data_IF_668191019821
#
_entry.id   IF_668191019821
#
_cell.length_a   1.000
_cell.length_b   1.000
_cell.length_c   1.000
_cell.angle_alpha   90.00
_cell.angle_beta   90.00
_cell.angle_gamma   90.00
#
_symmetry.space_group_name_H-M   'P 1'
#
loop_
_entity.id
_entity.type
_entity.pdbx_description
1 polymer ?
#
# COMPACT_ATOMS: atom_id res chain seq x y z
N UNK A 1 -15.96 27.07 -7.69
CA UNK A 1 -15.71 27.72 -6.90
C UNK A 1 -13.99 27.74 -6.64
N UNK A 2 -13.51 28.59 -6.59
CA UNK A 2 -11.74 28.18 -6.19
C UNK A 2 -11.54 28.01 -4.79
N UNK A 3 -11.44 27.16 -4.24
CA UNK A 3 -10.94 26.47 -3.27
C UNK A 3 -9.60 26.97 -3.01
N UNK A 4 -9.08 27.81 -2.41
CA UNK A 4 -7.90 28.50 -1.80
C UNK A 4 -7.13 27.16 -1.11
N UNK A 5 -6.30 26.61 -1.96
CA UNK A 5 -4.93 25.50 -1.36
C UNK A 5 -4.36 26.51 -0.55
N UNK A 6 -4.47 26.23 1.07
CA UNK A 6 -4.16 26.55 2.33
C UNK A 6 -3.07 25.80 2.26
N UNK A 7 -1.96 26.31 1.50
CA UNK A 7 -0.28 25.63 1.63
C UNK A 7 0.11 25.99 3.20
N UNK A 8 -0.02 25.53 3.92
CA UNK A 8 0.65 25.23 5.39
C UNK A 8 1.68 26.33 5.15
N UNK A 9 2.04 27.07 5.35
CA UNK A 9 3.28 27.94 5.75
C UNK A 9 3.47 27.97 6.77
N UNK A 10 5.17 27.44 6.95
CA UNK A 10 5.78 27.93 8.22
C UNK A 10 6.00 28.85 8.40
N UNK A 11 5.44 30.02 9.48
CA UNK A 11 6.04 31.06 9.47
C UNK A 11 7.43 31.21 9.88
N UNK A 12 8.20 30.47 10.53
CA UNK A 12 9.69 30.49 10.82
C UNK A 12 10.26 29.11 10.41
N UNK A 13 11.59 29.06 10.79
CA UNK A 13 12.50 27.63 10.65
C UNK A 13 12.01 27.04 11.78
N UNK A 14 11.88 27.78 12.57
CA UNK A 14 11.90 27.51 14.49
C UNK A 14 10.90 26.82 14.79
N UNK A 15 9.49 27.21 13.97
CA UNK A 15 8.17 26.77 14.24
C UNK A 15 8.36 25.18 13.37
N UNK A 16 8.69 25.53 12.20
CA UNK A 16 8.65 24.02 11.44
C UNK A 16 9.96 22.92 12.10
N UNK A 17 10.98 23.59 12.78
CA UNK A 17 11.74 22.40 13.14
C UNK A 17 11.26 22.19 14.61
N UNK A 18 10.50 22.53 15.47
CA UNK A 18 9.71 22.41 16.34
C UNK A 18 8.26 21.06 16.47
N UNK A 19 7.55 21.59 14.94
CA UNK A 19 6.53 21.22 14.72
C UNK A 19 7.10 19.50 13.90
N UNK A 20 8.13 19.48 13.24
CA UNK A 20 9.14 17.97 12.82
C UNK A 20 9.41 17.68 13.97
N UNK A 21 10.71 17.91 14.96
CA UNK A 21 11.40 17.17 15.47
C UNK A 21 9.78 16.27 16.42
N UNK A 22 9.08 17.20 16.86
CA UNK A 22 8.09 15.86 17.81
C UNK A 22 7.99 14.41 16.46
N UNK A 23 7.50 15.04 15.58
CA UNK A 23 7.28 13.60 14.61
C UNK A 23 8.36 12.84 14.80
N UNK A 24 9.46 13.30 14.40
CA UNK A 24 10.35 12.34 14.01
C UNK A 24 10.85 11.46 15.49
N UNK A 25 10.67 12.47 17.12
CA UNK A 25 11.25 11.51 17.81
C UNK A 25 10.31 10.71 18.40
N UNK A 26 8.94 10.59 17.72
CA UNK A 26 7.57 9.98 17.83
C UNK A 26 8.02 8.80 17.40
N UNK A 27 8.06 9.15 15.72
CA UNK A 27 8.48 8.09 14.44
C UNK A 27 9.73 6.83 15.28
N UNK A 28 10.68 7.72 15.85
CA UNK A 28 11.84 6.68 16.06
C UNK A 28 11.58 6.42 17.10
N UNK A 29 11.02 6.81 18.21
CA UNK A 29 10.32 5.64 19.46
C UNK A 29 9.34 4.61 19.65
N UNK A 30 8.56 4.84 18.21
CA UNK A 30 7.75 4.05 17.56
C UNK A 30 8.66 2.44 17.22
N UNK A 31 9.53 2.97 16.22
CA UNK A 31 10.23 2.16 15.37
C UNK A 31 11.07 1.47 16.38
N UNK A 32 11.99 2.09 18.01
CA UNK A 32 12.65 1.30 18.93
C UNK A 32 12.32 0.12 19.31
N UNK A 33 10.62 0.32 19.87
CA UNK A 33 9.42 -0.29 20.57
C UNK A 33 9.14 -1.49 19.75
N UNK A 34 9.08 -0.69 18.39
CA UNK A 34 8.22 -1.90 17.18
C UNK A 34 9.70 -3.03 17.04
N UNK A 35 10.44 -2.48 16.64
CA UNK A 35 11.91 -3.50 16.62
C UNK A 35 12.26 -4.08 17.73
N UNK A 36 12.19 -3.78 18.92
CA UNK A 36 12.72 -4.72 20.54
C UNK A 36 11.01 -5.62 20.40
N UNK A 37 10.07 -5.47 20.21
CA UNK A 37 9.00 -6.51 19.98
C UNK A 37 9.69 -7.69 18.98
N UNK A 38 10.29 -7.09 17.68
CA UNK A 38 10.60 -7.83 16.79
C UNK A 38 9.18 -8.52 15.88
N UNK A 39 9.88 -10.08 15.16
CA UNK A 39 8.64 -10.37 14.42
C UNK A 39 8.06 -11.71 15.08
N UNK A 40 6.61 -11.60 15.22
CA UNK A 40 6.47 -12.59 16.38
C UNK A 40 5.39 -13.89 14.59
N UNK A 41 6.17 -15.08 14.96
CA UNK A 41 5.67 -15.57 13.97
C UNK A 41 4.73 -16.86 14.64
N UNK A 42 3.13 -16.74 13.91
CA UNK A 42 2.55 -17.36 14.88
C UNK A 42 1.96 -18.88 13.68
N UNK A 43 2.20 -19.92 13.96
CA UNK A 43 1.72 -21.06 13.19
C UNK A 43 0.16 -21.13 13.07
N UNK A 44 -0.06 -21.04 11.58
CA UNK A 44 -1.55 -21.43 11.55
C UNK A 44 -2.05 -22.63 10.37
N UNK A 45 -1.98 -23.69 10.91
CA UNK A 45 -1.79 -25.50 10.57
C UNK A 45 -0.47 -25.32 9.70
N UNK A 46 -0.26 -25.39 8.10
CA UNK A 46 1.07 -25.47 7.58
C UNK A 46 1.94 -24.39 7.15
N UNK A 47 0.86 -23.24 7.45
CA UNK A 47 1.33 -22.50 7.09
C UNK A 47 2.05 -21.41 8.19
N UNK A 48 2.31 -20.16 7.94
CA UNK A 48 2.90 -19.14 8.98
C UNK A 48 1.99 -17.67 9.37
N UNK A 49 1.59 -17.14 9.89
CA UNK A 49 1.02 -15.87 10.14
C UNK A 49 2.51 -14.76 10.97
N UNK A 50 2.70 -14.13 10.56
CA UNK A 50 3.96 -12.71 10.82
C UNK A 50 2.95 -11.97 10.80
N UNK A 51 3.73 -11.88 12.06
CA UNK A 51 3.44 -10.05 13.05
C UNK A 51 4.60 -9.05 12.30
N UNK A 52 5.03 -8.34 11.85
CA UNK A 52 6.26 -7.45 11.83
C UNK A 52 5.95 -6.25 12.91
N UNK A 53 6.87 -5.95 12.94
CA UNK A 53 7.11 -4.64 13.49
C UNK A 53 6.45 -3.51 13.11
N UNK A 54 6.50 -3.15 11.76
CA UNK A 54 5.66 -2.23 11.14
C UNK A 54 4.31 -2.29 11.79
N UNK A 55 3.56 -2.96 11.94
CA UNK A 55 2.29 -3.05 12.36
C UNK A 55 2.19 -2.60 13.62
N UNK A 56 2.74 -2.29 14.81
CA UNK A 56 3.18 -2.29 15.93
C UNK A 56 3.53 -0.63 15.75
N UNK A 57 4.48 -0.48 15.07
CA UNK A 57 4.65 0.97 14.65
C UNK A 57 3.68 2.05 14.11
N UNK A 58 2.56 1.10 12.97
CA UNK A 58 0.92 2.15 12.76
C UNK A 58 0.22 1.80 14.05
N UNK A 59 0.14 1.20 14.91
CA UNK A 59 -0.36 1.00 15.79
C UNK A 59 -0.48 1.85 17.21
N UNK A 60 0.96 2.38 17.21
CA UNK A 60 1.32 3.27 18.62
C UNK A 60 0.69 4.74 17.56
N UNK A 61 1.40 4.92 16.44
CA UNK A 61 1.12 5.73 15.45
C UNK A 61 -0.45 6.46 15.50
N UNK A 62 -1.28 5.62 15.34
CA UNK A 62 -2.65 5.48 15.42
C UNK A 62 -3.18 6.15 17.05
N UNK A 63 -2.80 5.08 17.70
CA UNK A 63 -2.97 5.29 19.16
C UNK A 63 -2.43 6.71 19.58
N UNK A 64 -1.36 7.46 19.02
CA UNK A 64 -0.99 8.81 19.08
C UNK A 64 -1.42 10.11 18.62
N UNK A 65 -2.68 9.66 18.03
CA UNK A 65 -3.44 10.88 17.08
C UNK A 65 -4.09 11.64 17.68
N UNK A 66 -4.60 12.62 17.58
CA UNK A 66 -5.44 13.53 17.90
C UNK A 66 -7.10 12.90 18.47
N UNK A 67 -7.22 11.70 18.17
CA UNK A 67 -8.96 10.93 18.14
C UNK A 67 -8.57 10.30 19.37
N UNK A 68 -7.09 9.57 19.57
CA UNK A 68 -7.22 8.57 20.70
C UNK A 68 -6.49 9.77 21.70
N UNK A 69 -5.23 9.37 22.08
CA UNK A 69 -4.40 9.96 23.03
C UNK A 69 -3.92 11.10 23.02
N UNK A 70 -4.04 11.87 21.82
CA UNK A 70 -3.90 13.30 21.77
C UNK A 70 -2.49 13.64 21.92
N UNK A 71 -1.61 12.78 21.86
CA UNK A 71 -0.24 13.30 22.06
C UNK A 71 0.19 14.05 20.74
N UNK A 72 0.01 13.78 19.52
CA UNK A 72 -0.03 14.61 18.51
C UNK A 72 -1.94 14.99 18.10
N UNK A 73 -1.39 16.80 17.71
CA UNK A 73 -2.28 17.48 17.01
C UNK A 73 -2.52 17.25 15.55
N UNK A 74 -3.53 18.21 15.08
CA UNK A 74 -4.14 18.19 14.02
C UNK A 74 -3.17 18.85 12.90
N UNK A 75 -1.70 19.96 13.62
CA UNK A 75 -0.41 20.47 12.83
C UNK A 75 0.00 19.78 13.09
N UNK A 76 0.44 18.90 13.92
CA UNK A 76 1.59 17.91 13.57
C UNK A 76 0.50 16.88 12.54
N UNK A 77 -0.39 16.01 12.25
CA UNK A 77 -0.73 15.16 11.40
C UNK A 77 -0.50 16.06 10.10
N UNK A 78 -0.87 17.34 9.68
CA UNK A 78 -0.76 18.18 8.63
C UNK A 78 0.52 18.34 8.31
N UNK A 79 1.91 18.61 9.13
CA UNK A 79 3.19 18.29 8.98
C UNK A 79 3.94 17.02 8.33
N UNK A 80 3.78 16.12 9.13
CA UNK A 80 3.90 14.91 8.60
C UNK A 80 3.13 14.27 7.53
N UNK A 81 1.93 14.95 6.79
CA UNK A 81 2.05 14.37 5.54
C UNK A 81 2.33 14.88 4.36
N UNK A 82 3.47 16.35 5.20
CA UNK A 82 4.61 16.71 3.57
C UNK A 82 5.79 16.16 4.14
N UNK A 83 6.28 15.07 4.81
CA UNK A 83 7.36 14.46 5.31
C UNK A 83 7.45 13.57 4.61
N UNK A 84 6.69 13.00 3.29
CA UNK A 84 7.16 12.28 2.09
C UNK A 84 8.29 11.88 1.36
N UNK A 85 9.20 12.77 1.81
CA UNK A 85 10.48 13.43 1.22
C UNK A 85 11.33 12.03 2.01
N UNK A 86 11.13 11.52 3.52
CA UNK A 86 11.43 10.39 3.89
C UNK A 86 10.97 8.98 3.07
N UNK A 87 10.35 8.81 1.96
CA UNK A 87 10.49 7.73 1.01
C UNK A 87 11.50 8.08 0.43
N UNK A 88 12.53 8.97 0.07
CA UNK A 88 13.53 8.73 -0.90
C UNK A 88 14.35 7.86 -0.60
N UNK A 89 15.09 7.60 0.66
CA UNK A 89 15.66 6.87 0.71
C UNK A 89 15.26 5.14 0.43
N UNK A 90 14.18 4.86 0.39
CA UNK A 90 13.76 3.85 0.54
C UNK A 90 13.46 3.40 -0.67
N UNK A 91 13.25 4.33 -1.90
CA UNK A 91 13.30 4.40 -3.63
C UNK A 91 14.61 4.02 -3.93
N UNK A 92 15.22 4.90 -3.36
CA UNK A 92 16.61 4.81 -3.42
C UNK A 92 17.75 3.41 -3.13
N UNK A 93 17.28 2.51 -1.99
CA UNK A 93 17.55 1.18 -1.84
C UNK A 93 16.94 0.91 -2.78
N UNK A 94 15.48 0.97 -3.55
CA UNK A 94 15.11 -0.23 -4.09
C UNK A 94 15.85 0.35 -5.62
N UNK A 95 16.39 1.53 -6.02
CA UNK A 95 17.06 1.66 -7.23
C UNK A 95 18.31 0.80 -6.90
N UNK A 96 19.20 0.35 -5.73
CA UNK A 96 20.32 -0.05 -6.11
C UNK A 96 20.04 -1.79 -5.98
N UNK A 97 19.08 -2.07 -5.80
CA UNK A 97 18.49 -3.77 -5.34
C UNK A 97 18.32 -3.86 -7.15
N UNK A 98 17.43 -3.09 -7.57
CA UNK A 98 17.62 -3.82 -9.01
C UNK A 98 18.37 -3.48 -10.20
N UNK A 99 19.47 -2.65 -9.63
CA UNK A 99 20.76 -2.61 -10.29
C UNK A 99 21.90 -4.00 -10.10
N UNK A 100 21.84 -4.12 -8.77
CA UNK A 100 22.44 -5.17 -8.42
C UNK A 100 21.90 -6.68 -8.96
N UNK A 101 20.42 -6.88 -9.37
CA UNK A 101 19.84 -7.76 -9.78
C UNK A 101 19.48 -7.86 -11.58
N UNK A 102 19.85 -6.58 -12.16
CA UNK A 102 20.33 -6.44 -13.73
C UNK A 102 20.00 -7.96 -14.40
N UNK A 103 20.94 -8.72 -14.11
CA UNK A 103 21.03 -9.16 -15.24
C UNK A 103 19.85 -10.94 -14.91
N UNK A 104 19.58 -10.74 -13.70
CA UNK A 104 18.09 -11.60 -13.17
C UNK A 104 16.75 -11.06 -13.89
N UNK A 105 17.07 -9.23 -14.04
CA UNK A 105 15.59 -9.00 -14.63
C UNK A 105 15.77 -9.00 -16.03
N UNK A 106 16.96 -8.99 -16.89
CA UNK A 106 16.74 -9.31 -17.90
C UNK A 106 16.85 -10.82 -18.52
N UNK A 107 17.16 -11.28 -17.88
CA UNK A 107 16.81 -12.53 -17.70
C UNK A 107 15.49 -13.40 -18.28
N UNK A 108 14.47 -12.95 -17.06
CA UNK A 108 12.89 -12.76 -17.00
C UNK A 108 12.59 -12.16 -17.76
N UNK A 109 12.57 -11.34 -18.62
CA UNK A 109 12.11 -11.15 -20.13
C UNK A 109 10.57 -11.20 -19.77
N UNK A 110 10.15 -12.04 -20.44
CA UNK A 110 8.37 -12.03 -20.88
C UNK A 110 7.36 -11.92 -19.11
N UNK A 111 8.30 -12.63 -18.40
CA UNK A 111 7.81 -12.79 -17.12
C UNK A 111 7.50 -10.88 -16.77
N UNK A 112 8.35 -10.13 -16.64
CA UNK A 112 8.56 -9.13 -16.63
C UNK A 112 7.11 -8.26 -17.14
N UNK A 113 6.99 -8.50 -18.62
CA UNK A 113 5.79 -8.00 -19.16
C UNK A 113 4.33 -8.45 -18.68
N UNK A 114 4.44 -10.30 -18.12
CA UNK A 114 3.27 -10.28 -17.22
C UNK A 114 3.02 -9.99 -16.28
N UNK A 115 3.83 -9.32 -15.45
CA UNK A 115 3.86 -9.27 -14.01
C UNK A 115 3.15 -7.68 -14.01
N UNK A 116 3.98 -6.84 -15.27
CA UNK A 116 3.19 -5.89 -15.07
C UNK A 116 1.86 -5.46 -15.47
N UNK A 117 1.24 -6.36 -16.63
CA UNK A 117 -0.42 -6.27 -17.06
C UNK A 117 -0.81 -7.26 -15.53
N UNK A 118 -0.84 -7.91 -14.75
CA UNK A 118 -1.05 -7.91 -13.11
C UNK A 118 -1.62 -6.07 -12.77
N UNK A 119 -0.38 -5.62 -12.44
CA UNK A 119 -0.73 -4.00 -11.82
C UNK A 119 -2.51 -3.58 -12.36
N UNK A 120 -2.45 -3.77 -13.54
CA UNK A 120 -3.58 -3.34 -14.66
C UNK A 120 -4.60 -3.77 -14.46
N UNK A 121 -4.73 -5.39 -13.82
CA UNK A 121 -6.07 -6.19 -13.03
C UNK A 121 -6.76 -5.31 -11.68
N UNK A 122 -5.96 -5.02 -11.01
CA UNK A 122 -5.96 -4.14 -9.96
C UNK A 122 -7.17 -3.17 -9.98
N UNK A 123 -6.55 -2.00 -10.73
CA UNK A 123 -7.92 -0.68 -10.86
C UNK A 123 -9.06 -1.65 -11.52
N UNK A 124 -9.28 -2.22 -12.51
CA UNK A 124 -10.01 -2.91 -13.10
C UNK A 124 -11.31 -3.44 -12.54
N UNK A 125 -10.44 -4.16 -11.43
CA UNK A 125 -11.65 -5.47 -10.89
C UNK A 125 -11.98 -4.52 -9.60
N UNK A 126 -11.07 -3.49 -8.64
CA UNK A 126 -11.01 -2.97 -7.61
C UNK A 126 -12.37 -1.62 -7.65
N UNK A 127 -12.03 -0.93 -8.92
CA UNK A 127 -12.63 -0.05 -9.15
C UNK A 127 -14.34 0.39 -8.89
N UNK A 128 -15.17 -0.80 -9.91
CA UNK A 128 -16.34 -0.87 -9.74
C UNK A 128 -16.99 -1.33 -8.20
N UNK A 129 -16.48 -2.23 -7.20
CA UNK A 129 -16.23 -2.76 -5.93
C UNK A 129 -16.34 -1.05 -5.27
N UNK A 130 -15.37 -0.62 -5.48
CA UNK A 130 -15.40 0.60 -4.76
C UNK A 130 -16.29 1.47 -4.93
N UNK A 131 -16.70 1.39 -6.03
CA UNK A 131 -17.99 2.80 -6.52
C UNK A 131 -19.29 2.50 -5.68
N UNK A 132 -19.11 0.77 -5.75
CA UNK A 132 -20.58 -0.08 -5.47
C UNK A 132 -20.98 0.36 -3.67
N UNK A 133 -19.36 0.82 -2.90
CA UNK A 133 -18.92 0.68 -1.95
C UNK A 133 -19.68 2.24 -1.30
N UNK A 134 -19.42 2.72 -2.55
CA UNK A 134 -20.09 4.39 -2.00
C UNK A 134 -18.35 5.23 -1.93
N UNK A 135 -17.25 4.78 -2.11
CA UNK A 135 -16.75 5.47 -2.62
C UNK A 135 -16.74 6.36 -3.85
N UNK A 136 -16.39 7.82 -3.31
CA UNK A 136 -16.26 8.80 -4.43
C UNK A 136 -15.05 8.30 -5.08
N UNK A 137 -14.36 9.60 -6.16
CA UNK A 137 -12.77 10.10 -5.84
C UNK A 137 -11.72 9.47 -4.95
N UNK A 138 -12.10 9.38 -3.66
CA UNK A 138 -11.43 8.01 -3.29
C UNK A 138 -11.02 6.70 -3.81
N UNK A 139 -11.72 6.49 -4.33
CA UNK A 139 -12.10 5.12 -5.26
C UNK A 139 -10.78 5.38 -6.52
N UNK A 140 -10.68 6.06 -7.14
CA UNK A 140 -9.05 6.31 -8.07
C UNK A 140 -7.79 6.34 -7.13
N UNK A 141 -7.66 6.67 -6.42
CA UNK A 141 -6.50 6.68 -5.55
C UNK A 141 -6.13 5.37 -4.87
N UNK A 142 -7.28 4.77 -4.18
CA UNK A 142 -7.21 3.35 -3.47
C UNK A 142 -7.67 2.09 -4.48
N UNK A 143 -7.89 1.48 -5.55
CA UNK A 143 -7.88 1.17 -6.44
C UNK A 143 -6.55 0.74 -7.30
N UNK A 144 -5.57 1.66 -7.19
CA UNK A 144 -3.90 1.28 -7.48
C UNK A 144 -3.47 0.62 -6.53
N UNK A 145 -2.21 0.29 -6.66
CA UNK A 145 -1.40 -1.30 -6.03
C UNK A 145 -1.25 -0.44 -4.53
N UNK A 146 -1.78 -2.06 -3.91
CA UNK A 146 -2.13 -2.01 -2.22
C UNK A 146 -0.61 -1.87 -1.82
N UNK A 147 -0.28 -0.80 -0.46
CA UNK A 147 1.42 -0.88 0.23
C UNK A 147 2.36 -0.89 -0.52
N UNK A 148 2.33 0.27 -1.88
CA UNK A 148 3.27 0.62 -2.79
C UNK A 148 3.42 2.33 -2.01
N UNK A 149 4.64 2.75 -1.87
CA UNK A 149 4.89 4.10 -1.28
C UNK A 149 4.72 4.82 -2.42
N UNK A 150 5.65 4.05 -3.77
CA UNK A 150 6.02 5.07 -5.07
C UNK A 150 4.74 5.44 -5.69
N UNK A 151 3.24 4.58 -5.41
CA UNK A 151 2.09 4.99 -6.15
C UNK A 151 1.59 5.87 -5.16
N UNK A 152 1.60 5.50 -4.00
CA UNK A 152 1.19 7.03 -2.62
C UNK A 152 2.11 8.38 -3.29
N UNK A 153 3.07 8.26 -3.40
CA UNK A 153 4.02 9.85 -3.35
C UNK A 153 3.47 9.70 -5.34
N UNK A 154 3.53 9.18 -6.25
CA UNK A 154 2.90 9.48 -7.38
C UNK A 154 1.32 10.04 -7.41
N UNK A 155 0.53 9.30 -6.64
CA UNK A 155 -1.00 10.06 -6.31
C UNK A 155 -1.00 11.47 -5.72
N UNK A 156 -0.09 11.34 -5.12
CA UNK A 156 0.40 12.89 -4.65
C UNK A 156 0.42 13.76 -5.20
N UNK A 157 1.57 13.23 -6.05
CA UNK A 157 2.03 14.13 -6.76
C UNK A 157 0.93 15.19 -8.22
N UNK A 158 0.15 13.82 -8.76
CA UNK A 158 -0.89 13.79 -9.84
C UNK A 158 -1.55 14.69 -9.30
N UNK A 159 -2.47 14.69 -8.37
CA UNK A 159 -4.09 14.92 -7.57
C UNK A 159 -3.82 15.85 -6.38
N UNK A 160 -2.42 15.77 -5.89
CA UNK A 160 -2.13 16.74 -4.64
C UNK A 160 -2.79 15.81 -3.36
N UNK A 161 -1.36 15.97 -2.27
CA UNK A 161 -1.87 15.73 -1.38
C UNK A 161 -2.80 16.01 -0.29
N UNK A 162 -3.58 16.89 -0.56
CA UNK A 162 -5.16 17.14 0.29
C UNK A 162 -6.54 16.54 -0.55
N UNK A 163 -6.34 15.80 -2.12
CA UNK A 163 -7.08 15.66 -3.13
C UNK A 163 -7.98 14.39 -1.90
N UNK A 164 -9.10 14.22 -2.66
CA UNK A 164 -10.15 12.49 -2.25
C UNK A 164 -9.01 11.15 -2.59
N UNK A 165 -8.18 11.55 -4.24
CA UNK A 165 -7.52 10.33 -4.68
C UNK A 165 -6.64 9.99 -3.30
N UNK A 166 -5.91 11.06 -2.71
CA UNK A 166 -4.55 10.72 -1.77
C UNK A 166 -4.70 10.41 -0.70
N UNK A 167 -6.35 10.81 -0.38
CA UNK A 167 -7.14 10.11 1.10
C UNK A 167 -7.26 8.54 0.50
N UNK A 168 -8.08 8.32 -0.50
CA UNK A 168 -8.25 7.15 -0.79
C UNK A 168 -6.98 6.11 -0.94
N UNK A 169 -5.50 6.82 -1.30
CA UNK A 169 -4.51 5.82 -1.75
C UNK A 169 -3.37 5.94 -0.07
N UNK A 170 -3.87 7.19 0.39
CA UNK A 170 -3.39 6.76 2.35
C UNK A 170 -4.12 5.75 2.82
N UNK A 171 -5.51 5.24 2.52
CA UNK A 171 -5.61 4.63 3.09
C UNK A 171 -5.98 3.39 3.20
N UNK A 172 -6.19 2.69 1.97
CA UNK A 172 -5.31 1.41 1.49
C UNK A 172 -3.93 1.49 1.83
N UNK A 173 -3.59 2.45 1.47
CA UNK A 173 -2.10 2.58 1.94
C UNK A 173 -2.06 1.63 3.47
N UNK A 174 -2.75 1.98 4.63
CA UNK A 174 -2.46 1.54 6.01
C UNK A 174 -3.08 0.48 6.21
N UNK A 175 -4.39 -0.04 5.96
CA UNK A 175 -5.60 -0.72 5.85
C UNK A 175 -4.97 -2.04 5.20
N UNK A 176 -4.92 -2.03 3.84
CA UNK A 176 -4.49 -2.63 2.77
C UNK A 176 -2.81 -3.05 3.53
N UNK A 177 -2.02 -2.54 4.37
CA UNK A 177 -0.69 -2.93 4.36
C UNK A 177 -0.74 -3.84 5.68
N UNK A 178 -1.97 -3.55 6.51
CA UNK A 178 -2.14 -4.78 7.47
C UNK A 178 -2.92 -6.00 6.89
N UNK A 179 -4.24 -5.81 6.17
CA UNK A 179 -5.03 -6.64 6.65
C UNK A 179 -4.40 -7.39 5.10
N UNK A 180 -3.65 -6.92 3.75
CA UNK A 180 -3.09 -7.46 3.07
C UNK A 180 -1.94 -8.43 3.14
N UNK A 181 -1.07 -8.09 4.32
CA UNK A 181 -0.10 -9.04 5.21
C UNK A 181 -0.71 -10.35 5.35
N UNK A 182 -1.44 -10.24 6.18
CA UNK A 182 -2.04 -11.36 6.71
C UNK A 182 -2.76 -12.19 5.30
N UNK A 183 -3.38 -11.48 4.41
CA UNK A 183 -3.91 -12.42 3.64
C UNK A 183 -3.30 -13.02 2.63
N UNK A 184 -1.92 -11.85 2.37
CA UNK A 184 -0.94 -12.79 1.24
C UNK A 184 -0.19 -13.66 1.93
N UNK A 185 0.12 -13.90 3.11
CA UNK A 185 0.36 -15.07 3.70
C UNK A 185 -0.14 -16.11 4.12
N UNK A 186 -1.61 -16.28 4.37
CA UNK A 186 -2.54 -17.45 4.79
C UNK A 186 -2.58 -17.53 2.64
N UNK A 187 -2.85 -16.51 1.68
CA UNK A 187 -2.97 -17.27 0.90
C UNK A 187 -1.88 -17.68 -0.03
N UNK A 188 -0.53 -17.48 0.57
CA UNK A 188 0.19 -18.15 -0.14
C UNK A 188 0.71 -19.60 0.43
N UNK A 189 0.37 -20.02 2.01
CA UNK A 189 0.07 -20.83 2.07
C UNK A 189 -0.71 -22.08 1.61
N UNK A 190 -2.11 -21.16 1.25
CA UNK A 190 -3.30 -22.01 0.69
C UNK A 190 -2.60 -22.85 -0.58
N UNK A 191 -2.45 -21.52 -1.25
CA UNK A 191 -1.97 -21.80 -2.54
C UNK A 191 -0.82 -22.82 -3.04
N UNK A 192 0.11 -23.06 -2.23
CA UNK A 192 1.88 -23.21 -2.15
C UNK A 192 1.07 -25.24 -1.39
N UNK A 193 -0.03 -25.07 -0.51
CA UNK A 193 -0.07 -26.26 -0.18
C UNK A 193 -0.94 -27.30 -1.19
N UNK A 194 -1.53 -26.67 -2.63
CA UNK A 194 -2.10 -27.43 -3.75
C UNK A 194 -1.04 -27.70 -4.52
N UNK A 195 -0.35 -27.32 -4.33
CA UNK A 195 1.12 -28.26 -5.49
C UNK A 195 1.26 -28.21 -7.07
N UNK A 196 0.11 -26.82 -7.10
CA UNK A 196 -0.19 -26.28 -8.34
C UNK A 196 0.89 -25.23 -8.94
N UNK A 197 1.63 -25.17 -8.37
CA UNK A 197 2.77 -24.25 -8.83
C UNK A 197 3.98 -24.92 -8.13
N UNK A 198 5.14 -24.46 -9.60
CA UNK A 198 6.13 -24.46 -8.88
C UNK A 198 6.65 -23.65 -7.59
N UNK A 199 8.10 -23.86 -6.68
CA UNK A 199 7.95 -23.24 -5.89
C UNK A 199 9.04 -22.22 -6.17
N UNK A 200 9.39 -21.46 -7.45
CA UNK A 200 9.91 -20.72 -7.95
C UNK A 200 8.95 -19.91 -8.44
N UNK A 201 7.90 -19.92 -9.12
CA UNK A 201 7.10 -18.89 -9.77
C UNK A 201 5.92 -18.50 -8.20
N UNK A 202 5.88 -19.45 -7.49
CA UNK A 202 5.01 -19.13 -6.28
C UNK A 202 5.95 -18.00 -5.29
N UNK A 203 7.21 -18.21 -5.33
CA UNK A 203 8.15 -16.87 -4.95
C UNK A 203 7.94 -15.48 -5.64
N UNK A 204 8.12 -15.71 -7.04
CA UNK A 204 8.48 -14.69 -7.71
C UNK A 204 6.82 -13.73 -7.45
N UNK A 205 5.75 -14.43 -7.85
CA UNK A 205 4.28 -14.24 -7.06
C UNK A 205 3.92 -13.45 -5.71
N UNK A 206 4.81 -13.67 -4.84
CA UNK A 206 5.13 -13.34 -3.90
C UNK A 206 5.59 -12.02 -3.70
N UNK A 207 6.31 -11.81 -4.53
CA UNK A 207 6.55 -10.47 -4.36
C UNK A 207 5.80 -9.18 -5.70
N UNK A 208 5.06 -9.50 -5.96
CA UNK A 208 3.74 -8.70 -6.18
C UNK A 208 3.57 -7.27 -5.29
N UNK A 209 3.23 -7.73 -3.77
CA UNK A 209 3.14 -6.82 -2.65
C UNK A 209 4.12 -6.34 -2.58
N UNK A 210 4.15 -5.24 -1.53
CA UNK A 210 4.76 -4.46 -0.85
C UNK A 210 5.71 -5.25 0.21
N UNK A 211 6.56 -4.75 0.01
CA UNK A 211 7.96 -5.80 1.19
C UNK A 211 7.27 -6.57 2.16
N UNK A 212 6.47 -5.56 3.35
CA UNK A 212 5.98 -6.55 4.22
C UNK A 212 5.14 -7.44 3.70
N UNK A 213 4.67 -7.70 3.09
CA UNK A 213 3.87 -8.54 1.94
C UNK A 213 4.53 -9.69 1.57
N UNK A 214 5.21 -9.21 1.29
CA UNK A 214 6.45 -10.40 -0.15
C UNK A 214 7.10 -11.07 1.79
N UNK A 215 7.33 -10.57 2.37
CA UNK A 215 8.49 -10.60 3.71
C UNK A 215 7.00 -11.98 4.33
N UNK A 216 5.91 -11.80 4.51
CA UNK A 216 5.21 -12.60 4.73
C UNK A 216 4.64 -13.68 3.69
N UNK A 217 4.07 -13.57 2.99
CA UNK A 217 3.69 -15.00 1.85
C UNK A 217 5.18 -15.86 1.90
N UNK A 218 6.31 -14.96 1.05
CA UNK A 218 7.78 -15.66 0.80
C UNK A 218 7.92 -17.13 2.25
N UNK A 219 8.05 -16.34 3.37
CA UNK A 219 7.84 -17.05 4.70
C UNK A 219 7.02 -18.15 4.89
N UNK A 220 5.87 -18.10 4.26
CA UNK A 220 5.01 -18.75 4.41
C UNK A 220 5.04 -20.09 3.71
N UNK A 221 5.39 -19.79 2.28
CA UNK A 221 6.07 -20.61 1.08
C UNK A 221 7.48 -21.44 1.45
N UNK A 222 8.28 -20.65 2.17
CA UNK A 222 9.54 -21.05 3.00
C UNK A 222 9.34 -22.38 4.24
N UNK A 223 8.51 -21.92 4.95
CA UNK A 223 7.58 -23.30 5.92
C UNK A 223 7.09 -24.31 5.34
N UNK A 224 6.64 -24.28 3.90
CA UNK A 224 5.67 -25.29 2.71
C UNK A 224 7.38 -26.20 2.54
N UNK A 225 8.01 -25.81 1.86
CA UNK A 225 8.87 -26.04 1.03
C UNK A 225 10.30 -25.48 1.80
N UNK A 226 10.70 -26.09 2.37
CA UNK A 226 11.82 -25.43 3.30
C UNK A 226 13.21 -25.83 2.21
N UNK A 227 13.26 -26.89 1.71
CA UNK A 227 14.61 -27.13 0.31
C UNK A 227 14.20 -26.03 -0.63
N UNK A 228 13.15 -25.33 -0.52
CA UNK A 228 13.87 -24.07 -1.78
C UNK A 228 13.85 -22.71 -1.09
N UNK A 229 14.03 -22.96 0.21
CA UNK A 229 14.12 -21.15 0.88
C UNK A 229 14.52 -20.14 0.54
N UNK A 230 16.33 -20.58 -0.06
CA UNK A 230 16.75 -19.30 -0.53
C UNK A 230 15.98 -18.90 -2.52
N UNK A 231 15.88 -19.93 -2.95
CA UNK A 231 15.35 -20.12 -4.09
C UNK A 231 13.75 -18.77 -4.25
N UNK A 232 13.12 -19.51 -3.30
CA UNK A 232 11.96 -18.43 -3.05
C UNK A 232 12.28 -17.34 -2.36
N UNK A 233 13.20 -16.86 -1.72
CA UNK A 233 13.50 -15.83 -0.90
C UNK A 233 14.03 -14.78 -1.89
N UNK A 234 14.98 -15.42 -3.12
CA UNK A 234 15.91 -14.84 -4.22
C UNK A 234 15.16 -14.62 -5.20
N UNK A 235 13.33 -15.37 -6.12
CA UNK A 235 12.76 -14.74 -6.42
C UNK A 235 12.02 -14.09 -5.88
N UNK A 236 11.17 -13.55 -4.64
CA UNK A 236 10.66 -13.00 -4.53
C UNK A 236 11.39 -11.45 -4.15
N UNK A 237 12.34 -11.51 -3.80
CA UNK A 237 13.15 -9.97 -4.30
C UNK A 237 12.75 -9.69 -5.53
N UNK A 238 13.13 -10.64 -6.38
CA UNK A 238 13.42 -10.07 -7.84
C UNK A 238 12.08 -9.47 -8.28
N UNK A 239 10.96 -10.15 -8.07
CA UNK A 239 8.84 -10.02 -8.14
C UNK A 239 9.15 -8.87 -7.22
N UNK A 240 9.37 -8.57 -6.30
CA UNK A 240 8.88 -7.15 -5.73
C UNK A 240 9.96 -6.09 -6.07
N UNK A 241 11.35 -6.41 -6.91
CA UNK A 241 12.15 -5.33 -7.10
C UNK A 241 11.56 -4.93 -8.97
N UNK A 242 11.17 -6.05 -10.11
CA UNK A 242 10.23 -5.79 -10.96
C UNK A 242 8.95 -4.86 -10.43
N UNK A 243 8.24 -5.97 -10.03
CA UNK A 243 6.85 -4.99 -9.93
C UNK A 243 7.02 -3.37 -9.38
N UNK A 244 7.82 -3.15 -8.32
CA UNK A 244 8.33 -1.61 -8.20
C UNK A 244 8.86 -0.93 -9.44
N UNK A 245 9.85 -1.16 -10.52
CA UNK A 245 10.15 -0.56 -11.39
C UNK A 245 9.13 -0.10 -12.31
N UNK A 246 8.28 -1.43 -13.33
CA UNK A 246 7.43 -1.60 -14.36
C UNK A 246 6.28 -1.25 -13.80
N UNK A 247 5.81 -1.06 -12.77
CA UNK A 247 4.30 -0.89 -11.98
C UNK A 247 4.54 0.17 -11.60
N UNK A 248 5.48 1.33 -11.21
CA UNK A 248 5.07 2.63 -11.40
C UNK A 248 5.04 3.44 -12.47
N UNK A 249 5.77 2.81 -13.69
CA UNK A 249 5.63 3.73 -15.32
C UNK A 249 4.46 3.20 -15.22
N UNK A 250 3.98 1.95 -15.50
CA UNK A 250 2.31 1.39 -15.60
C UNK A 250 1.49 2.18 -15.34
N UNK A 251 1.29 2.72 -14.02
CA UNK A 251 0.47 2.85 -13.03
C UNK A 251 0.43 4.44 -13.65
N UNK A 252 1.64 5.23 -13.87
CA UNK A 252 1.49 6.63 -14.51
C UNK A 252 0.77 7.08 -15.76
N UNK A 253 1.46 5.83 -16.69
CA UNK A 253 1.21 5.89 -18.10
C UNK A 253 0.18 5.75 -18.34
N UNK A 254 -0.35 4.55 -18.02
CA UNK A 254 -1.33 3.82 -18.23
C UNK A 254 -2.91 3.57 -17.35
N UNK A 255 -2.49 2.72 -16.30
CA UNK A 255 -3.78 2.97 -15.10
C UNK A 255 -4.29 4.05 -14.71
N UNK A 256 -3.21 5.02 -13.89
CA UNK A 256 -4.22 6.31 -13.97
C UNK A 256 -4.85 6.66 -14.73
N UNK A 257 -4.55 7.14 -15.99
CA UNK A 257 -5.67 7.76 -17.01
C UNK A 257 -6.52 6.77 -17.70
N UNK A 258 -6.45 5.40 -17.57
CA UNK A 258 -7.70 4.52 -17.64
C UNK A 258 -8.64 4.35 -16.23
N UNK A 259 -8.15 4.36 -15.08
CA UNK A 259 -9.11 4.21 -14.36
C UNK A 259 -9.84 5.38 -13.94
N UNK A 260 -8.95 6.84 -14.36
CA UNK A 260 -9.34 7.93 -14.51
C UNK A 260 -11.48 8.24 -15.38
N UNK A 261 -11.01 7.53 -16.70
CA UNK A 261 -11.89 7.36 -17.61
C UNK A 261 -12.39 6.52 -17.25
N UNK A 262 -12.46 5.18 -16.65
CA UNK A 262 -13.34 4.30 -16.21
C UNK A 262 -14.46 4.52 -15.24
N UNK A 263 -13.77 5.13 -14.13
CA UNK A 263 -14.37 6.35 -13.05
C UNK A 263 -15.39 6.80 -13.12
N UNK A 264 -14.98 7.68 -14.66
CA UNK A 264 -16.12 9.09 -15.17
C UNK A 264 -17.24 8.26 -15.72
N UNK A 265 -16.85 7.09 -15.87
CA UNK A 265 -18.17 5.89 -17.25
C UNK A 265 -19.05 5.13 -16.52
N UNK A 266 -18.19 4.88 -15.23
CA UNK A 266 -19.21 3.74 -13.91
C UNK A 266 -19.55 4.28 -13.01
N UNK A 267 -18.99 5.39 -12.46
CA UNK A 267 -19.55 6.10 -11.42
C UNK A 267 -21.17 6.89 -11.46
N UNK A 268 -21.54 7.18 -12.67
CA UNK A 268 -22.71 7.74 -12.87
C UNK A 268 -23.79 6.04 -13.29
N UNK A 269 -23.53 5.05 -13.58
CA UNK A 269 -23.97 4.36 -13.38
C UNK A 269 -24.09 2.94 -12.50
N UNK A 270 -23.19 3.09 -11.37
CA UNK A 270 -22.80 2.07 -10.66
C UNK A 270 -22.99 3.01 -9.41
N UNK A 271 -22.77 4.29 -9.29
CA UNK A 271 -22.59 4.60 -7.84
C UNK A 271 -24.57 5.21 -7.62
N UNK A 272 -25.78 4.84 -8.55
CA UNK A 272 -27.07 4.91 -8.24
C UNK A 272 -27.03 3.89 -7.51
N UNK A 273 -26.14 2.50 -7.07
CA UNK A 273 -26.46 1.49 -6.63
C UNK A 273 -25.37 1.34 -5.21
N UNK A 274 -24.96 2.53 -5.18
CA UNK A 274 -23.96 2.25 -3.73
C UNK A 274 -24.50 2.18 -2.58
N UNK A 275 -24.32 1.64 -1.94
CA UNK A 275 -24.89 1.48 -0.45
C UNK A 275 -25.16 2.49 0.31
N UNK A 276 -23.73 3.56 0.47
CA UNK A 276 -24.16 4.78 0.94
C UNK A 276 -25.65 5.77 0.19
N UNK A 277 -25.69 5.20 -0.62
CA UNK A 277 -27.20 6.04 -1.16
C UNK A 277 -28.36 5.52 -0.73
N UNK A 278 -28.36 4.29 -0.68
CA UNK A 278 -29.39 3.80 -0.06
C UNK A 278 -29.90 4.30 1.67
N UNK A 279 -28.86 4.39 2.31
CA UNK A 279 -28.92 5.12 3.71
C UNK A 279 -29.75 6.32 3.71
N UNK A 280 -29.13 7.23 2.55
CA UNK A 280 -29.89 8.30 2.36
C UNK A 280 -31.79 8.68 1.88
N UNK A 281 -31.74 7.46 1.44
CA UNK A 281 -32.88 7.52 0.63
C UNK A 281 -33.76 6.81 1.59
N UNK A 282 -33.63 5.97 2.77
CA UNK A 282 -34.49 6.01 3.97
C UNK A 282 -34.87 6.43 4.72
N UNK A 283 -33.90 7.32 5.26
CA UNK A 283 -33.65 8.71 5.52
C UNK A 283 -34.87 9.70 5.48
N UNK A 284 -34.99 9.86 4.52
CA UNK A 284 -36.03 10.51 3.10
C UNK A 284 -37.59 10.00 3.20
N UNK A 285 -37.64 8.93 3.05
CA UNK A 285 -38.79 8.26 3.13
C UNK A 285 -39.33 8.10 4.62
N UNK A 286 -38.73 7.88 5.36
CA UNK A 286 -39.26 8.45 7.17
C UNK A 286 -39.69 9.29 7.79
N UNK A 287 -39.19 10.75 7.01
CA UNK A 287 -39.58 12.34 7.20
C UNK A 287 -40.57 12.46 6.11
N UNK A 288 -41.04 11.80 5.30
CA UNK A 288 -42.20 12.36 4.98
C UNK A 288 -43.71 12.03 5.03
#
# INVERSE_FOLDING_TARGET
MSGKKETYVYGSLKERFALEWKIYALAFGFILIADNIGQIKIPVGKGMFILFPIFYAIILGVLSGPQVLKIVDNRHVKAASKLVVGICPFIAKLGITAGANIDTILQSGPVLLLHGFGNLLGPLLALPVAILLGMKREAIGSCHSINREYHMALINNIYGPDSAEARGSLSIYIVGGMVGTIYFGLMASVVGMTGWFHPQALGLGSGVGAGIMMASSSASLCAIYPEWTDTISAMASVGETIAGITGMYITMFIAIPMTDKLYTILEPKLGRFALKNKEGRDIKEETV
#
